data_IF_685892494081
#
_entry.id   IF_685892494081
#
_cell.length_a   1.000
_cell.length_b   1.000
_cell.length_c   1.000
_cell.angle_alpha   90.00
_cell.angle_beta   90.00
_cell.angle_gamma   90.00
#
_symmetry.space_group_name_H-M   'P 1'
#
loop_
_entity.id
_entity.type
_entity.pdbx_description
1 polymer ?
#
# COMPACT_ATOMS: atom_id res chain seq x y z
N UNK A 1 78.81 -23.69 6.76
CA UNK A 1 78.65 -24.56 5.69
C UNK A 1 76.88 -24.67 5.80
N UNK A 2 76.40 -24.28 4.45
CA UNK A 2 75.31 -24.30 4.51
C UNK A 2 74.70 -23.23 5.00
N UNK A 3 73.20 -22.67 3.93
CA UNK A 3 73.12 -22.69 2.48
C UNK A 3 72.14 -20.93 2.67
N UNK A 4 71.97 -20.85 1.27
CA UNK A 4 71.57 -19.25 0.86
C UNK A 4 69.93 -19.57 0.97
N UNK A 5 68.92 -18.52 1.98
CA UNK A 5 67.79 -17.96 0.29
C UNK A 5 67.35 -16.44 0.74
N UNK A 6 67.51 -15.87 -0.81
CA UNK A 6 67.32 -14.75 -1.02
C UNK A 6 65.74 -15.03 -1.47
N UNK A 7 64.58 -14.11 -1.16
CA UNK A 7 63.18 -13.48 -2.03
C UNK A 7 62.98 -12.20 -1.54
N UNK A 8 62.80 -11.14 -2.49
CA UNK A 8 62.12 -9.93 -1.83
C UNK A 8 60.61 -10.29 -2.49
N UNK A 9 60.16 -9.22 -1.44
CA UNK A 9 58.96 -8.71 -2.46
C UNK A 9 58.60 -6.99 -2.15
N UNK A 10 57.81 -6.93 -3.77
CA UNK A 10 57.67 -5.39 -3.77
C UNK A 10 56.60 -4.86 -2.78
N UNK A 11 56.77 -3.83 -2.43
CA UNK A 11 55.29 -2.87 -1.91
C UNK A 11 54.66 -2.06 -2.86
N UNK A 12 53.33 -2.60 -2.81
CA UNK A 12 52.64 -2.16 -3.76
C UNK A 12 52.00 -0.73 -3.30
N UNK A 13 51.91 0.23 -4.04
CA UNK A 13 51.47 1.29 -3.72
C UNK A 13 49.88 1.39 -3.65
N UNK A 14 49.37 1.88 -2.19
CA UNK A 14 47.97 1.99 -2.47
C UNK A 14 47.46 2.97 -2.88
N UNK A 15 46.47 3.03 -4.10
CA UNK A 15 45.60 4.04 -4.53
C UNK A 15 44.57 4.09 -4.08
N UNK A 16 44.07 5.19 -3.32
CA UNK A 16 42.94 5.68 -2.71
C UNK A 16 42.05 5.95 -4.08
N UNK A 17 41.42 4.90 -4.31
CA UNK A 17 39.94 5.43 -5.56
C UNK A 17 39.04 5.68 -4.21
N UNK A 18 38.59 7.17 -4.14
CA UNK A 18 37.48 7.37 -4.12
C UNK A 18 36.15 6.97 -5.23
N UNK A 19 35.48 5.95 -4.49
CA UNK A 19 34.41 5.90 -5.39
C UNK A 19 32.87 7.13 -5.12
N UNK A 20 33.02 8.12 -6.26
CA UNK A 20 32.05 8.70 -6.46
C UNK A 20 30.95 8.17 -6.69
N UNK A 21 30.21 8.28 -5.56
CA UNK A 21 28.71 7.15 -6.04
C UNK A 21 27.99 8.20 -7.13
N UNK A 22 27.99 7.31 -7.74
CA UNK A 22 26.64 7.86 -8.88
C UNK A 22 25.47 8.48 -8.47
N UNK A 23 25.15 9.24 -8.59
CA UNK A 23 23.56 10.01 -8.45
C UNK A 23 22.51 9.35 -9.09
N UNK A 24 22.05 8.08 -8.29
CA UNK A 24 21.05 7.27 -8.90
C UNK A 24 19.87 7.90 -9.08
N UNK A 25 19.84 8.17 -10.42
CA UNK A 25 18.50 9.08 -11.21
C UNK A 25 17.16 7.86 -9.92
N UNK A 26 16.64 8.35 -9.54
CA UNK A 26 15.33 7.41 -9.02
C UNK A 26 14.63 8.05 -10.14
N UNK A 27 14.14 6.80 -10.86
CA UNK A 27 12.84 7.17 -11.73
C UNK A 27 12.01 7.42 -10.61
N UNK A 28 11.16 8.63 -11.86
CA UNK A 28 10.07 8.53 -10.62
C UNK A 28 8.66 7.47 -10.03
N UNK A 29 8.67 7.43 -9.23
CA UNK A 29 8.02 6.15 -8.85
C UNK A 29 6.37 6.04 -8.95
N UNK A 30 5.86 7.57 -9.57
CA UNK A 30 4.51 7.90 -9.58
C UNK A 30 4.56 8.16 -10.65
N UNK A 31 3.64 8.43 -11.93
CA UNK A 31 3.07 8.88 -13.23
C UNK A 31 2.01 9.56 -12.84
N UNK A 32 1.44 10.66 -13.99
CA UNK A 32 -0.31 10.96 -14.18
C UNK A 32 -0.38 10.06 -15.15
N UNK A 33 -1.51 9.58 -14.55
CA UNK A 33 -3.00 9.56 -15.67
C UNK A 33 -4.07 10.04 -15.73
N UNK A 34 -3.90 9.77 -17.07
CA UNK A 34 -5.76 10.78 -17.35
C UNK A 34 -6.78 9.44 -17.70
N UNK A 35 -7.75 9.63 -16.52
CA UNK A 35 -8.30 8.40 -16.47
C UNK A 35 -9.87 8.61 -17.36
N UNK A 36 -11.07 7.64 -17.16
CA UNK A 36 -12.20 7.85 -17.89
C UNK A 36 -13.48 8.65 -17.77
N UNK A 37 -13.11 9.41 -16.54
CA UNK A 37 -13.78 10.60 -16.07
C UNK A 37 -12.98 12.32 -16.08
N UNK A 38 -12.30 11.75 -16.98
CA UNK A 38 -11.36 13.53 -17.55
C UNK A 38 -10.47 14.02 -16.21
N UNK A 39 -10.18 13.32 -15.28
CA UNK A 39 -9.47 13.53 -14.06
C UNK A 39 -8.02 12.77 -14.38
N UNK A 40 -7.03 13.43 -13.90
CA UNK A 40 -5.38 13.19 -13.92
C UNK A 40 -5.30 12.52 -12.69
N UNK A 41 -5.02 11.18 -12.50
CA UNK A 41 -4.33 10.79 -11.01
C UNK A 41 -2.85 10.91 -11.20
N UNK A 42 -2.38 10.65 -9.85
CA UNK A 42 -1.12 9.51 -9.86
C UNK A 42 -1.55 8.19 -9.64
N UNK A 43 -0.61 7.63 -10.33
CA UNK A 43 -0.51 6.22 -10.23
C UNK A 43 0.66 5.93 -10.29
N UNK A 44 1.23 5.06 -8.70
CA UNK A 44 2.32 4.74 -8.66
C UNK A 44 2.57 3.37 -9.56
N UNK A 45 4.10 3.71 -9.62
CA UNK A 45 4.57 1.87 -10.44
C UNK A 45 3.41 0.69 -9.10
N UNK A 46 3.33 -0.67 -10.23
CA UNK A 46 2.64 -1.32 -9.77
C UNK A 46 4.06 -2.52 -9.41
N UNK A 47 3.75 -2.37 -8.00
CA UNK A 47 4.80 -3.80 -7.36
C UNK A 47 3.65 -5.22 -7.07
N UNK A 48 4.76 -6.06 -7.77
CA UNK A 48 4.33 -7.45 -8.14
C UNK A 48 3.49 -7.97 -6.36
N UNK A 49 2.70 -8.64 -6.28
CA UNK A 49 2.97 -9.55 -4.50
C UNK A 49 4.33 -10.17 -4.04
N UNK A 50 4.14 -9.92 -2.70
CA UNK A 50 5.18 -10.83 -2.82
C UNK A 50 4.37 -12.29 -3.07
N UNK A 51 5.02 -13.18 -3.68
CA UNK A 51 4.12 -14.71 -4.24
C UNK A 51 4.13 -15.83 -2.85
N UNK A 52 4.59 -15.48 -1.79
CA UNK A 52 4.45 -15.70 -0.29
C UNK A 52 4.24 -14.86 0.83
N UNK A 53 2.92 -14.45 1.36
CA UNK A 53 2.99 -13.60 2.53
C UNK A 53 2.96 -14.80 3.64
N UNK A 54 4.23 -14.57 4.72
CA UNK A 54 4.24 -15.68 5.65
C UNK A 54 3.73 -14.45 7.17
N UNK A 55 2.56 -14.84 8.00
CA UNK A 55 2.38 -14.06 8.56
C UNK A 55 3.13 -14.75 9.86
N UNK A 56 3.93 -13.91 10.69
CA UNK A 56 4.91 -13.79 11.29
C UNK A 56 4.29 -13.80 13.22
N UNK A 57 4.97 -13.31 13.83
CA UNK A 57 4.18 -13.10 15.56
C UNK A 57 3.93 -11.57 15.35
N UNK A 58 2.79 -11.27 16.52
CA UNK A 58 2.82 -9.90 16.59
C UNK A 58 3.53 -8.74 16.01
N UNK A 59 3.52 -7.81 15.27
CA UNK A 59 4.20 -7.34 15.06
C UNK A 59 5.47 -7.60 14.50
N UNK A 60 5.74 -8.51 13.64
CA UNK A 60 6.75 -9.05 12.90
C UNK A 60 5.98 -8.49 11.28
N UNK A 61 7.63 -8.34 10.41
CA UNK A 61 7.06 -7.24 8.84
C UNK A 61 6.47 -8.10 8.03
N UNK A 62 5.46 -8.24 7.49
CA UNK A 62 4.96 -9.57 6.46
C UNK A 62 4.83 -8.93 5.35
N UNK A 63 5.01 -7.45 4.78
CA UNK A 63 5.32 -7.04 3.54
C UNK A 63 5.50 -5.79 3.95
N UNK A 64 6.02 -4.77 2.50
CA UNK A 64 6.50 -3.42 2.33
C UNK A 64 5.81 -2.67 1.12
N UNK A 65 5.53 -2.05 1.20
CA UNK A 65 4.92 -0.90 -0.42
C UNK A 65 5.61 0.25 0.14
N UNK A 66 6.23 0.87 -0.95
CA UNK A 66 7.26 2.46 -0.98
C UNK A 66 7.62 2.30 0.69
N UNK A 67 8.40 1.38 1.08
CA UNK A 67 9.06 1.77 2.01
C UNK A 67 8.19 1.85 3.50
N UNK A 68 6.67 1.46 3.14
CA UNK A 68 6.02 1.53 4.07
C UNK A 68 5.99 -0.24 4.93
N UNK A 69 5.84 -0.36 5.83
CA UNK A 69 5.73 -2.10 6.33
C UNK A 69 4.57 -1.74 6.52
N UNK A 70 3.86 -3.20 6.21
CA UNK A 70 2.80 -3.78 6.56
C UNK A 70 3.57 -5.12 7.95
N UNK A 71 2.76 -4.99 9.15
CA UNK A 71 2.98 -5.68 10.27
C UNK A 71 2.19 -7.47 10.38
N UNK A 72 2.52 -8.18 10.95
CA UNK A 72 1.52 -9.53 11.31
C UNK A 72 0.57 -9.06 12.44
N UNK A 73 -0.71 -8.88 12.72
CA UNK A 73 -1.57 -8.90 13.75
C UNK A 73 -1.79 -10.74 14.43
N UNK A 74 -0.78 -11.24 13.98
CA UNK A 74 -1.40 -12.37 14.41
C UNK A 74 -1.29 -12.67 15.86
N UNK A 75 -1.89 -14.25 16.20
CA UNK A 75 -2.29 -14.43 17.34
C UNK A 75 -1.66 -14.20 18.74
N UNK A 76 -2.35 -13.06 19.42
CA UNK A 76 -1.28 -12.11 20.47
C UNK A 76 -1.18 -13.66 21.46
N UNK A 77 0.26 -13.52 21.58
CA UNK A 77 0.39 -14.45 23.02
C UNK A 77 0.53 -13.76 24.15
N UNK A 78 0.71 -12.27 23.90
CA UNK A 78 -0.28 -11.14 24.41
C UNK A 78 -1.30 -11.16 25.16
N UNK A 79 -1.80 -10.79 25.97
CA UNK A 79 -3.29 -10.08 26.48
C UNK A 79 -3.65 -9.22 25.76
N UNK A 80 -4.37 -9.23 24.68
CA UNK A 80 -5.30 -7.86 23.94
C UNK A 80 -5.70 -6.45 25.09
N UNK A 81 -4.19 -5.54 24.66
CA UNK A 81 -4.18 -4.32 25.61
C UNK A 81 -5.37 -3.81 25.73
N UNK A 82 -5.91 -4.25 26.27
CA UNK A 82 -7.67 -3.14 26.79
C UNK A 82 -7.56 -1.54 26.60
N UNK A 83 -5.89 -1.32 26.06
CA UNK A 83 -5.77 0.72 25.24
C UNK A 83 -6.27 0.59 24.18
N UNK A 84 -6.81 -0.21 23.61
CA UNK A 84 -7.56 0.13 21.90
C UNK A 84 -6.37 0.20 21.45
N UNK A 85 -5.12 0.35 21.55
CA UNK A 85 -4.07 0.77 21.14
C UNK A 85 -3.90 0.70 19.61
N UNK A 86 -4.84 -0.08 18.52
CA UNK A 86 -5.13 0.49 17.19
C UNK A 86 -3.83 0.07 16.60
N UNK A 87 -2.91 -0.77 17.13
CA UNK A 87 -1.87 -0.96 16.33
C UNK A 87 -1.96 -2.10 15.67
N UNK A 88 -0.90 -1.77 14.36
CA UNK A 88 -1.36 -2.99 12.97
C UNK A 88 -2.52 -3.31 12.95
N UNK A 89 -3.65 -2.48 12.57
CA UNK A 89 -4.98 -2.70 12.40
C UNK A 89 -4.86 -1.98 10.68
N UNK A 90 -5.74 -2.28 10.30
CA UNK A 90 -6.19 -2.76 8.69
C UNK A 90 -5.61 -0.77 8.48
N UNK A 91 -6.70 -0.35 9.77
CA UNK A 91 -6.86 1.55 9.32
C UNK A 91 -5.64 2.23 9.69
N UNK A 92 -4.59 1.74 10.63
CA UNK A 92 -3.55 2.13 11.36
C UNK A 92 -2.37 2.21 9.98
N UNK A 93 -2.58 1.25 9.19
CA UNK A 93 -1.61 1.25 7.84
C UNK A 93 -2.06 2.76 6.88
N UNK A 94 -3.15 2.63 6.87
CA UNK A 94 -3.86 3.28 5.98
C UNK A 94 -3.29 4.92 6.27
N UNK A 95 -2.98 5.25 7.76
CA UNK A 95 -2.56 6.30 8.12
C UNK A 95 -1.13 6.71 8.16
N UNK A 96 -0.35 5.28 8.15
CA UNK A 96 1.26 4.87 8.30
C UNK A 96 1.21 5.57 7.00
N UNK A 97 0.87 5.09 5.55
CA UNK A 97 0.52 5.43 4.37
C UNK A 97 0.58 6.68 4.02
N UNK A 98 -0.39 7.20 4.57
CA UNK A 98 -0.71 8.87 4.12
C UNK A 98 0.32 9.84 4.41
N UNK A 99 1.11 9.67 5.45
CA UNK A 99 2.27 10.33 6.48
C UNK A 99 3.49 9.86 5.75
N UNK A 100 3.86 8.59 5.47
CA UNK A 100 5.45 8.23 4.95
C UNK A 100 5.36 8.45 3.11
N UNK A 101 4.37 8.13 2.58
CA UNK A 101 4.49 8.52 1.34
C UNK A 101 3.83 9.66 0.51
N UNK A 102 3.04 9.95 1.09
CA UNK A 102 2.03 11.18 0.65
C UNK A 102 2.53 12.99 1.16
N UNK A 103 3.15 12.69 2.74
CA UNK A 103 3.10 13.78 3.60
C UNK A 103 1.50 14.25 4.47
N UNK A 104 0.71 13.16 4.08
CA UNK A 104 -0.59 13.85 4.52
C UNK A 104 -0.65 13.11 5.92
N UNK A 105 -0.93 14.47 7.30
CA UNK A 105 -0.68 14.32 8.47
C UNK A 105 -1.47 13.89 9.20
N UNK A 106 -1.86 11.84 8.56
CA UNK A 106 -2.83 11.26 9.13
C UNK A 106 -2.41 10.32 10.67
N UNK A 107 -3.41 10.31 11.24
CA UNK A 107 -3.29 9.46 12.54
C UNK A 107 -4.13 8.95 13.19
N UNK A 108 -4.06 7.91 13.59
CA UNK A 108 -5.23 7.50 14.17
C UNK A 108 -6.13 8.66 15.45
N UNK A 109 -7.13 8.38 15.89
CA UNK A 109 -8.29 8.95 16.83
C UNK A 109 -8.37 10.44 16.05
N UNK A 110 -8.35 10.37 14.93
CA UNK A 110 -8.94 12.01 14.18
C UNK A 110 -10.20 11.66 13.54
N UNK A 111 -11.46 10.68 14.28
CA UNK A 111 -12.20 10.49 13.39
C UNK A 111 -12.75 10.20 11.97
N UNK A 112 -11.91 9.44 11.20
CA UNK A 112 -11.86 9.41 10.30
C UNK A 112 -12.93 8.60 9.74
N UNK A 113 -12.91 7.70 10.70
CA UNK A 113 -14.15 6.75 10.16
C UNK A 113 -13.04 5.10 10.35
N UNK A 114 -14.28 3.72 10.65
CA UNK A 114 -13.48 2.65 10.56
C UNK A 114 -12.83 2.20 8.87
N UNK A 115 -12.51 0.91 9.03
CA UNK A 115 -12.31 0.51 7.70
C UNK A 115 -13.22 0.40 6.54
N UNK A 116 -14.42 0.41 6.91
CA UNK A 116 -15.80 0.80 5.63
C UNK A 116 -15.86 1.90 5.54
N UNK A 117 -15.35 2.98 6.14
CA UNK A 117 -15.75 4.55 5.92
C UNK A 117 -14.29 4.86 5.65
N UNK A 118 -13.17 4.69 6.05
CA UNK A 118 -12.26 5.43 5.79
C UNK A 118 -11.75 6.21 4.54
N UNK A 119 -11.74 5.36 3.65
CA UNK A 119 -11.43 5.47 2.20
C UNK A 119 -12.23 7.63 1.81
N UNK A 120 -13.39 6.96 2.36
CA UNK A 120 -14.17 8.42 2.41
C UNK A 120 -13.54 9.83 3.24
N UNK A 121 -13.94 8.81 4.56
CA UNK A 121 -13.63 10.08 5.62
C UNK A 121 -12.04 10.94 5.61
N UNK A 122 -11.29 9.63 4.77
CA UNK A 122 -9.73 10.62 4.15
C UNK A 122 -10.18 11.46 3.57
N UNK A 123 -10.52 11.44 2.48
CA UNK A 123 -10.85 12.48 1.36
C UNK A 123 -11.62 13.33 1.79
N UNK A 124 -12.81 13.12 2.82
CA UNK A 124 -13.37 14.23 3.23
C UNK A 124 -12.45 15.28 4.00
N UNK A 125 -11.70 14.53 4.56
CA UNK A 125 -10.95 15.38 6.02
C UNK A 125 -9.85 16.55 4.86
N UNK A 126 -8.84 15.40 3.88
CA UNK A 126 -8.01 16.48 3.24
C UNK A 126 -7.91 16.58 2.20
N UNK A 127 -9.40 16.38 1.13
CA UNK A 127 -9.52 16.49 -0.16
C UNK A 127 -9.64 17.47 -0.79
N UNK A 128 -9.59 19.22 0.24
CA UNK A 128 -9.92 20.37 -0.03
C UNK A 128 -8.49 21.01 0.13
N UNK A 129 -7.35 20.48 0.33
CA UNK A 129 -5.79 20.83 0.28
C UNK A 129 -5.15 19.84 -0.53
N UNK A 130 -4.11 20.96 -1.12
CA UNK A 130 -2.78 20.58 -1.80
C UNK A 130 -2.04 20.21 -1.05
N UNK A 131 -1.35 18.64 -1.71
CA UNK A 131 -0.39 18.26 -0.71
C UNK A 131 0.38 17.64 -1.56
N UNK A 132 2.25 17.24 -1.11
CA UNK A 132 2.97 16.57 -2.20
C UNK A 132 3.88 15.65 -1.23
N UNK A 133 3.88 14.71 -1.30
CA UNK A 133 4.98 13.19 -1.19
C UNK A 133 6.49 13.29 -1.96
N UNK A 134 6.86 12.39 -1.08
CA UNK A 134 8.55 12.62 -2.17
C UNK A 134 8.38 11.47 -3.12
N UNK A 135 7.52 10.79 -3.20
CA UNK A 135 6.77 10.16 -5.01
C UNK A 135 6.35 10.79 -5.95
N UNK A 136 5.46 12.14 -5.45
CA UNK A 136 5.14 13.44 -6.02
C UNK A 136 5.97 14.35 -6.26
N UNK A 137 6.63 14.40 -6.16
CA UNK A 137 7.65 15.45 -6.02
C UNK A 137 6.94 17.10 -5.77
N UNK A 138 7.00 18.01 -6.89
CA UNK A 138 6.44 19.50 -6.55
C UNK A 138 5.16 18.98 -7.26
N UNK A 139 4.35 18.08 -7.79
CA UNK A 139 3.16 17.75 -7.99
C UNK A 139 2.48 18.16 -7.21
N UNK A 140 1.36 18.85 -6.97
CA UNK A 140 0.17 19.27 -6.28
C UNK A 140 -0.88 17.75 -6.03
N UNK A 141 -1.17 17.58 -5.55
CA UNK A 141 -2.51 16.55 -5.07
C UNK A 141 -3.49 16.60 -3.80
N UNK A 142 -4.64 16.43 -4.58
CA UNK A 142 -5.44 16.13 -3.68
C UNK A 142 -6.37 14.97 -3.69
N UNK A 143 -7.00 14.34 -2.81
CA UNK A 143 -7.48 12.98 -2.16
C UNK A 143 -9.27 13.66 -2.56
N UNK A 144 -9.50 12.39 -3.58
CA UNK A 144 -10.86 12.22 -3.93
C UNK A 144 -11.71 11.11 -3.79
N UNK A 145 -12.75 11.06 -3.07
CA UNK A 145 -13.55 9.73 -3.13
C UNK A 145 -14.13 9.16 -4.23
N UNK A 146 -14.82 8.43 -4.52
CA UNK A 146 -15.43 7.96 -5.41
C UNK A 146 -16.24 6.30 -4.98
N UNK A 147 -17.84 6.46 -4.93
CA UNK A 147 -18.85 5.69 -4.10
C UNK A 147 -18.43 4.66 -5.75
N UNK A 148 -18.40 3.37 -4.95
CA UNK A 148 -18.68 2.09 -6.04
C UNK A 148 -19.96 2.52 -6.51
N UNK A 149 -20.48 1.60 -7.52
CA UNK A 149 -21.28 1.76 -8.36
C UNK A 149 -22.15 2.65 -8.75
N UNK A 150 -21.30 4.34 -8.50
CA UNK A 150 -21.69 5.28 -8.85
C UNK A 150 -20.98 6.05 -10.03
N UNK A 151 -19.44 5.76 -9.16
CA UNK A 151 -18.47 6.54 -10.16
C UNK A 151 -18.15 5.64 -11.08
N UNK A 152 -17.92 6.66 -12.35
CA UNK A 152 -17.30 6.01 -13.58
C UNK A 152 -15.52 6.42 -13.69
N UNK A 153 -15.08 6.81 -12.73
CA UNK A 153 -13.58 7.25 -12.35
C UNK A 153 -13.00 5.65 -11.79
N UNK A 154 -12.13 5.26 -12.62
CA UNK A 154 -11.33 3.76 -12.57
C UNK A 154 -10.36 4.17 -10.93
N UNK A 155 -10.79 3.24 -10.11
CA UNK A 155 -9.42 3.17 -9.33
C UNK A 155 -7.67 3.16 -9.82
N UNK A 156 -6.73 3.41 -8.88
CA UNK A 156 -6.16 3.95 -9.68
C UNK A 156 -4.62 3.14 -8.33
N UNK A 157 -3.60 2.64 -9.24
CA UNK A 157 -2.32 1.85 -8.21
C UNK A 157 -2.17 3.05 -7.19
N UNK A 158 -1.85 2.71 -5.33
CA UNK A 158 -1.99 3.65 -4.66
C UNK A 158 -2.89 4.04 -4.03
N UNK A 159 -4.29 3.91 -4.54
CA UNK A 159 -5.69 4.31 -4.36
C UNK A 159 -5.98 3.47 -2.82
N UNK A 160 -6.83 4.11 -2.45
CA UNK A 160 -7.36 3.61 -0.91
C UNK A 160 -8.58 3.07 -0.80
N UNK A 161 -8.99 1.99 -0.50
CA UNK A 161 -10.11 1.06 -0.46
C UNK A 161 -10.75 0.60 0.41
N UNK A 162 -12.30 0.35 0.22
CA UNK A 162 -12.76 0.36 1.74
C UNK A 162 -14.17 -0.61 1.19
N UNK A 163 -13.82 -2.13 2.22
CA UNK A 163 -15.03 -2.54 2.25
C UNK A 163 -15.79 -2.72 3.09
N UNK A 164 -17.41 -3.23 3.00
CA UNK A 164 -17.59 -3.49 3.65
C UNK A 164 -18.02 -4.75 4.22
N UNK A 165 -17.59 -5.45 5.29
CA UNK A 165 -17.36 -6.89 5.62
C UNK A 165 -18.54 -7.73 6.85
N UNK A 166 -20.10 -6.66 5.91
CA UNK A 166 -21.55 -7.07 6.71
C UNK A 166 -21.50 -6.21 7.98
N UNK A 167 -21.82 -7.52 8.95
CA UNK A 167 -21.68 -6.12 10.58
C UNK A 167 -20.21 -6.44 11.21
N UNK A 168 -19.72 -4.91 11.17
CA UNK A 168 -18.62 -5.05 11.73
C UNK A 168 -17.73 -3.51 11.15
N UNK A 169 -16.62 -3.26 11.56
CA UNK A 169 -16.00 -2.41 11.66
C UNK A 169 -15.43 -2.16 9.80
N UNK A 170 -15.85 -2.87 8.86
CA UNK A 170 -15.49 -2.75 7.75
C UNK A 170 -13.67 -3.43 7.93
N UNK A 171 -13.48 -3.51 5.98
CA UNK A 171 -11.60 -3.20 6.18
C UNK A 171 -11.75 -2.69 5.13
N UNK A 172 -10.25 -1.93 5.48
CA UNK A 172 -9.67 -0.95 3.82
C UNK A 172 -8.46 -1.13 3.72
N UNK A 173 -7.20 -1.25 2.35
CA UNK A 173 -6.15 -1.60 2.18
C UNK A 173 -5.96 -0.48 0.74
N UNK A 174 -4.90 -0.88 0.62
CA UNK A 174 -4.56 -0.02 -0.80
C UNK A 174 -4.57 -0.61 -1.58
N UNK A 175 -4.46 -0.27 -3.12
CA UNK A 175 -4.29 -1.03 -4.42
C UNK A 175 -2.49 -0.78 -4.82
N UNK A 176 -2.26 -2.06 -4.70
CA UNK A 176 -0.76 -2.17 -4.88
C UNK A 176 0.02 -2.64 -6.78
N UNK A 177 -1.68 -3.02 -7.24
CA UNK A 177 -1.04 -3.58 -8.90
C UNK A 177 -2.75 -3.82 -9.31
N UNK A 178 -2.71 -3.25 -10.14
CA UNK A 178 -3.54 -3.45 -11.64
C UNK A 178 -3.34 -4.12 -12.75
N UNK A 179 -3.93 -5.02 -12.96
CA UNK A 179 -4.24 -5.51 -14.12
C UNK A 179 -5.74 -6.34 -14.89
N UNK A 180 -5.94 -6.15 -16.49
CA UNK A 180 -7.32 -6.13 -17.29
C UNK A 180 -6.89 -8.21 -16.99
N UNK A 181 -8.24 -8.63 -16.73
CA UNK A 181 -8.80 -9.79 -16.99
C UNK A 181 -10.18 -10.53 -17.16
N UNK A 182 -10.54 -10.58 -18.33
CA UNK A 182 -11.50 -10.71 -18.84
C UNK A 182 -13.03 -9.72 -18.77
N UNK A 183 -12.46 -8.77 -19.02
CA UNK A 183 -12.95 -7.56 -19.05
C UNK A 183 -13.64 -6.92 -17.74
N UNK A 184 -12.51 -7.33 -16.51
CA UNK A 184 -12.89 -6.92 -15.30
C UNK A 184 -11.01 -6.22 -15.32
N UNK A 185 -10.93 -5.46 -13.70
CA UNK A 185 -10.22 -4.77 -13.73
C UNK A 185 -9.67 -5.44 -12.01
N UNK A 186 -8.72 -6.35 -12.19
CA UNK A 186 -8.24 -6.84 -10.96
C UNK A 186 -7.31 -6.37 -10.28
N UNK A 187 -7.30 -6.10 -8.70
CA UNK A 187 -6.32 -5.30 -7.65
C UNK A 187 -6.20 -6.11 -6.68
N UNK A 188 -4.87 -6.17 -6.94
CA UNK A 188 -3.85 -6.95 -5.61
C UNK A 188 -3.69 -5.88 -4.62
N UNK A 189 -3.77 -6.02 -3.81
CA UNK A 189 -3.98 -5.25 -2.21
C UNK A 189 -2.62 -5.38 -1.82
N UNK A 190 -2.31 -4.12 -0.64
CA UNK A 190 -1.12 -4.22 0.15
C UNK A 190 -2.20 -3.79 1.12
N UNK A 191 -2.11 -4.47 1.78
CA UNK A 191 -2.93 -4.78 3.74
C UNK A 191 -2.63 -5.14 4.86
N UNK A 192 -3.20 -4.84 6.03
CA UNK A 192 -2.89 -5.37 7.13
C UNK A 192 -4.00 -5.71 7.67
N UNK A 193 -4.55 -6.87 8.33
CA UNK A 193 -5.66 -7.59 9.25
C UNK A 193 -6.38 -7.65 8.39
N UNK A 194 -6.17 -8.05 7.17
CA UNK A 194 -7.13 -9.01 6.25
C UNK A 194 -8.36 -10.02 6.41
N UNK A 195 -8.65 -10.26 7.70
CA UNK A 195 -9.66 -10.59 7.97
C UNK A 195 -9.51 -12.13 8.57
N UNK A 196 -8.48 -12.56 9.28
CA UNK A 196 -8.31 -13.69 10.23
C UNK A 196 -7.07 -13.64 11.26
N UNK A 197 -7.30 -14.37 12.15
CA UNK A 197 -6.39 -14.27 12.93
C UNK A 197 -5.36 -15.57 12.17
N UNK A 198 -4.57 -14.79 11.74
CA UNK A 198 -3.22 -15.92 11.33
C UNK A 198 -2.82 -16.73 12.42
N UNK A 199 -2.34 -17.92 12.12
CA UNK A 199 -1.05 -18.53 12.84
C UNK A 199 -0.01 -18.15 12.33
N UNK A 200 1.40 -18.20 13.35
CA UNK A 200 2.96 -18.17 13.23
C UNK A 200 2.84 -18.95 11.63
N UNK A 201 3.73 -18.69 10.53
CA UNK A 201 4.54 -19.53 9.72
C UNK A 201 3.07 -20.42 8.73
N UNK A 202 1.81 -19.97 8.87
CA UNK A 202 0.74 -19.44 8.08
C UNK A 202 1.16 -18.88 6.41
N UNK A 203 1.01 -19.54 5.57
CA UNK A 203 0.94 -18.79 4.45
C UNK A 203 -0.13 -18.24 3.89
N UNK A 204 -0.34 -16.84 3.36
CA UNK A 204 -1.83 -16.62 2.66
C UNK A 204 -1.33 -15.47 1.41
N UNK A 205 -2.39 -15.64 0.61
CA UNK A 205 -2.44 -14.71 -0.61
C UNK A 205 -3.19 -13.18 -0.27
N UNK A 206 -2.57 -12.57 -1.01
CA UNK A 206 -2.92 -11.10 -0.45
C UNK A 206 -4.39 -11.28 -1.09
N UNK A 207 -5.25 -10.60 -0.62
CA UNK A 207 -6.51 -10.38 -1.01
C UNK A 207 -6.81 -9.48 -2.28
N UNK A 208 -7.75 -10.02 -3.49
CA UNK A 208 -8.04 -9.04 -4.43
C UNK A 208 -8.94 -8.76 -4.36
N UNK A 209 -9.24 -7.21 -5.33
CA UNK A 209 -10.34 -6.83 -5.66
C UNK A 209 -10.45 -7.06 -7.26
N UNK A 210 -11.81 -7.50 -7.41
CA UNK A 210 -12.23 -7.64 -8.76
C UNK A 210 -13.14 -6.57 -8.91
N UNK A 211 -12.98 -5.65 -10.29
CA UNK A 211 -13.52 -4.56 -10.47
C UNK A 211 -14.46 -4.43 -11.91
N UNK A 212 -15.60 -4.52 -11.66
CA UNK A 212 -16.28 -5.05 -12.89
C UNK A 212 -17.06 -3.45 -13.17
N UNK A 213 -17.44 -2.62 -14.54
CA UNK A 213 -18.64 -1.81 -14.86
C UNK A 213 -20.09 -2.55 -15.43
N UNK A 214 -20.88 -1.54 -15.00
CA UNK A 214 -22.25 -1.60 -15.06
C UNK A 214 -22.22 -1.15 -16.32
N UNK A 215 -23.57 -1.10 -16.89
CA UNK A 215 -24.09 -0.85 -18.06
C UNK A 215 -23.63 0.69 -18.61
N UNK A 216 -23.92 1.81 -17.43
CA UNK A 216 -24.09 3.19 -17.25
C UNK A 216 -21.89 3.54 -17.06
N UNK A 217 -21.25 2.57 -17.37
CA UNK A 217 -19.60 2.44 -17.32
C UNK A 217 -19.61 2.77 -15.46
N UNK A 218 -20.32 2.83 -14.80
CA UNK A 218 -19.93 2.90 -13.17
C UNK A 218 -19.25 1.72 -12.64
N UNK A 219 -18.00 1.84 -11.77
CA UNK A 219 -16.61 0.80 -11.53
C UNK A 219 -17.73 0.55 -10.32
N UNK A 220 -18.42 -1.15 -9.92
CA UNK A 220 -18.42 -1.69 -9.17
C UNK A 220 -17.15 -2.74 -8.74
N UNK A 221 -16.86 -3.02 -7.21
CA UNK A 221 -15.56 -3.79 -6.51
C UNK A 221 -16.00 -5.20 -5.96
N UNK A 222 -15.57 -6.37 -5.80
CA UNK A 222 -15.97 -7.05 -4.95
C UNK A 222 -13.96 -7.60 -4.61
N UNK A 223 -14.34 -7.46 -3.09
CA UNK A 223 -12.78 -7.97 -2.52
C UNK A 223 -13.33 -9.24 -2.57
N UNK A 224 -12.52 -10.37 -2.76
CA UNK A 224 -12.30 -11.84 -2.46
C UNK A 224 -10.99 -12.09 -1.07
N UNK A 225 -11.07 -12.90 -0.03
CA UNK A 225 -10.15 -13.19 1.01
C UNK A 225 -9.70 -14.64 0.34
N UNK A 226 -9.20 -15.06 0.87
CA UNK A 226 -8.26 -16.58 0.87
C UNK A 226 -9.26 -17.62 1.46
N UNK A 227 -9.74 -17.22 2.63
CA UNK A 227 -10.46 -17.84 3.47
C UNK A 227 -12.48 -17.88 2.28
N UNK A 228 -12.23 -17.36 1.18
CA UNK A 228 -13.10 -17.50 0.47
C UNK A 228 -14.26 -16.68 0.67
N UNK A 229 -14.03 -15.92 1.40
CA UNK A 229 -14.91 -14.68 1.80
C UNK A 229 -15.75 -13.75 0.74
N UNK A 230 -16.41 -13.33 0.50
CA UNK A 230 -16.39 -12.42 -0.67
C UNK A 230 -17.20 -11.24 -0.19
N UNK A 231 -17.02 -9.97 -0.24
CA UNK A 231 -17.27 -8.60 0.54
C UNK A 231 -17.33 -7.08 -0.73
N UNK A 232 -18.59 -6.73 -0.45
CA UNK A 232 -18.63 -5.85 -1.39
C UNK A 232 -17.68 -4.30 -1.10
N UNK A 233 -17.25 -3.74 -2.27
CA UNK A 233 -16.59 -2.63 -1.98
C UNK A 233 -17.54 -1.33 -1.72
N UNK A 234 -17.18 -0.75 -0.67
CA UNK A 234 -17.78 0.78 -0.51
C UNK A 234 -17.61 1.78 -1.50
N UNK A 235 -16.42 2.10 -2.09
CA UNK A 235 -15.69 3.12 -2.74
C UNK A 235 -14.11 2.81 -2.38
N UNK A 236 -13.51 3.96 -3.13
CA UNK A 236 -11.79 3.81 -3.10
C UNK A 236 -11.74 5.58 -2.82
N UNK A 237 -10.30 6.26 -2.49
CA UNK A 237 -10.21 7.32 -2.78
C UNK A 237 -8.56 7.19 -3.67
N UNK A 238 -8.79 8.15 -4.87
CA UNK A 238 -7.56 8.44 -5.45
C UNK A 238 -6.96 9.43 -5.47
N UNK A 239 -5.82 9.56 -5.29
CA UNK A 239 -4.86 10.89 -5.62
C UNK A 239 -5.25 11.43 -7.05
N UNK A 240 -5.98 12.94 -6.81
CA UNK A 240 -5.51 13.76 -8.32
C UNK A 240 -4.78 14.87 -8.18
N UNK A 241 -4.46 14.72 -9.54
CA UNK A 241 -3.28 16.15 -9.81
C UNK A 241 -4.19 17.34 -9.86
N UNK A 242 -3.57 18.17 -9.31
CA UNK A 242 -4.20 19.41 -9.71
C UNK A 242 -3.85 20.24 -10.19
#
# INVERSE_FOLDING_TARGET
MRILLFVGLAAIAAACSRATATEEVRAPAAFSVVNECDARFVELLSQDEPREMRWGRFGDVVDQYYGVDAYSHGQEDEPRRSDGSGRYQCTELIHRYLREVHHVPSRLGLGLGNGVDLAEGVASRWGGQAWSGGLTGETPISLRYYEAGVSICRPTIGAIVSFSMGRGPGHVAIIRALHEENGALIATLFEQHGGGSYQPDEMVRAGHVRFVRDENGAWNGIYTTDWGGTYPVKGWTNFVVL
#
